data_IF_015053808159
#
_entry.id   IF_015053808159
#
_cell.length_a   1.000
_cell.length_b   1.000
_cell.length_c   1.000
_cell.angle_alpha   90.00
_cell.angle_beta   90.00
_cell.angle_gamma   90.00
#
_symmetry.space_group_name_H-M   'P 1'
#
loop_
_entity.id
_entity.type
_entity.pdbx_description
1 polymer ?
#
# COMPACT_ATOMS: atom_id res chain seq x y z
N UNK A 1 -21.51 8.61 4.04
CA UNK A 1 -22.31 9.01 2.79
C UNK A 1 -23.20 10.04 2.79
N UNK A 2 -24.08 11.07 4.11
CA UNK A 2 -24.73 11.56 3.79
C UNK A 2 -24.32 13.56 3.57
N UNK A 3 -23.12 13.10 4.00
CA UNK A 3 -22.50 14.77 3.34
C UNK A 3 -21.72 15.41 2.06
N UNK A 4 -21.90 13.99 1.30
CA UNK A 4 -21.51 14.20 -0.14
C UNK A 4 -22.20 14.70 -1.00
N UNK A 5 -23.50 14.35 -0.73
CA UNK A 5 -24.64 14.56 -1.94
C UNK A 5 -25.16 16.32 -1.84
N UNK A 6 -24.62 17.24 -0.86
CA UNK A 6 -24.92 18.83 -0.82
C UNK A 6 -23.95 19.60 -1.70
N UNK A 7 -22.65 19.31 -2.02
CA UNK A 7 -21.95 19.99 -3.01
C UNK A 7 -22.21 20.06 -4.37
N UNK A 8 -23.27 18.95 -4.86
CA UNK A 8 -23.73 18.79 -6.51
C UNK A 8 -22.39 18.21 -7.24
N UNK A 9 -21.34 17.97 -6.27
CA UNK A 9 -20.19 16.82 -7.01
C UNK A 9 -20.67 15.23 -6.82
N UNK A 10 -20.32 15.02 -7.87
CA UNK A 10 -20.04 13.08 -7.86
C UNK A 10 -19.33 12.48 -7.16
N UNK A 11 -19.56 11.70 -6.35
CA UNK A 11 -18.31 11.20 -5.35
C UNK A 11 -18.42 9.75 -5.63
N UNK A 12 -17.33 9.86 -6.22
CA UNK A 12 -17.00 7.85 -6.49
C UNK A 12 -16.14 7.24 -5.47
N UNK A 13 -16.29 6.21 -5.07
CA UNK A 13 -15.81 5.55 -3.88
C UNK A 13 -14.90 4.14 -4.16
N UNK A 14 -13.45 4.26 -4.46
CA UNK A 14 -12.54 3.59 -4.63
C UNK A 14 -12.58 2.11 -3.67
N UNK A 15 -12.76 0.58 -3.64
CA UNK A 15 -12.64 -0.31 -3.12
C UNK A 15 -11.22 0.00 -2.38
N UNK A 16 -10.53 0.89 -2.41
CA UNK A 16 -9.12 0.56 -1.58
C UNK A 16 -7.59 0.06 -2.67
N UNK A 17 -6.31 0.22 -2.10
CA UNK A 17 -5.86 -0.16 -2.90
C UNK A 17 -4.89 -1.64 -2.48
N UNK A 18 -4.94 -2.18 -3.57
CA UNK A 18 -4.19 -3.87 -3.11
C UNK A 18 -3.73 -4.36 -4.32
N UNK A 19 -2.26 -4.56 -3.82
CA UNK A 19 -0.95 -5.24 -4.75
C UNK A 19 -0.62 -6.12 -4.30
N UNK A 20 -0.45 -6.78 -5.42
CA UNK A 20 0.76 -8.26 -5.58
C UNK A 20 1.93 -7.41 -4.99
N UNK A 21 2.66 -8.07 -4.02
CA UNK A 21 4.21 -7.78 -4.01
C UNK A 21 4.92 -8.40 -4.88
N UNK A 22 4.53 -9.42 -6.02
CA UNK A 22 4.97 -9.64 -7.26
C UNK A 22 5.23 -8.67 -8.35
N UNK A 23 3.83 -7.42 -8.25
CA UNK A 23 4.03 -6.60 -8.70
C UNK A 23 5.12 -5.69 -8.69
N UNK A 24 5.19 -5.34 -7.21
CA UNK A 24 5.94 -4.21 -6.45
C UNK A 24 7.49 -4.64 -6.87
N UNK A 25 7.94 -5.62 -6.52
CA UNK A 25 9.10 -6.82 -6.94
C UNK A 25 9.54 -6.24 -8.74
N UNK A 26 8.37 -6.51 -9.72
CA UNK A 26 8.99 -6.43 -11.20
C UNK A 26 9.64 -5.03 -11.23
N UNK A 27 9.36 -3.91 -10.25
CA UNK A 27 9.86 -2.77 -10.92
C UNK A 27 10.63 -1.97 -9.37
N UNK A 28 11.31 -2.29 -9.30
CA UNK A 28 11.98 -2.17 -8.25
C UNK A 28 13.15 -0.82 -8.67
N UNK A 29 12.92 -0.28 -9.79
CA UNK A 29 13.36 0.91 -10.28
C UNK A 29 12.99 2.38 -9.73
N UNK A 30 11.14 1.69 -9.18
CA UNK A 30 10.45 2.97 -8.63
C UNK A 30 11.03 3.42 -7.41
N UNK A 31 11.17 2.52 -6.22
CA UNK A 31 11.30 3.14 -5.08
C UNK A 31 12.70 2.72 -4.19
N UNK A 32 13.36 1.71 -5.15
CA UNK A 32 14.68 0.98 -4.71
C UNK A 32 14.47 -0.36 -4.48
N UNK A 33 15.48 -1.27 -4.83
CA UNK A 33 15.60 -3.14 -3.95
C UNK A 33 15.07 -3.08 -2.11
N UNK A 34 15.60 -1.82 -1.82
CA UNK A 34 15.23 -2.15 -0.12
C UNK A 34 13.62 -2.15 0.25
N UNK A 35 13.18 -1.31 -0.95
CA UNK A 35 12.10 -1.14 -1.02
C UNK A 35 10.98 -2.51 -1.17
N UNK A 36 11.30 -3.01 -2.22
CA UNK A 36 10.90 -4.60 -2.40
C UNK A 36 10.91 -5.62 -1.21
N UNK A 37 12.24 -5.65 -0.78
CA UNK A 37 12.19 -6.25 0.05
C UNK A 37 11.79 -5.83 1.41
N UNK A 38 11.45 -4.83 1.86
CA UNK A 38 10.44 -4.10 2.89
C UNK A 38 9.31 -4.77 2.33
N UNK A 39 8.57 -4.55 1.72
CA UNK A 39 6.81 -5.13 1.04
C UNK A 39 7.33 -6.60 0.86
N UNK A 40 7.88 -7.37 0.61
CA UNK A 40 8.03 -9.07 0.82
C UNK A 40 8.29 -9.19 2.06
N UNK A 41 8.74 -8.38 3.33
CA UNK A 41 9.06 -8.94 4.43
C UNK A 41 8.24 -8.40 5.16
N UNK A 42 7.46 -7.48 4.86
CA UNK A 42 6.35 -7.11 5.82
C UNK A 42 5.05 -7.97 5.28
N UNK A 43 4.59 -8.66 3.91
CA UNK A 43 3.92 -9.64 3.81
C UNK A 43 4.11 -11.16 4.49
N UNK A 44 5.77 -11.32 4.35
CA UNK A 44 5.76 -12.87 5.42
C UNK A 44 5.55 -12.46 6.46
N UNK A 45 5.33 -11.81 7.52
CA UNK A 45 5.23 -11.57 8.76
C UNK A 45 4.32 -10.90 9.14
N UNK A 46 3.74 -10.58 8.72
CA UNK A 46 1.86 -9.81 8.84
C UNK A 46 0.82 -10.12 8.11
N UNK A 47 1.23 -10.99 7.24
CA UNK A 47 -0.70 -11.34 6.42
C UNK A 47 -0.33 -12.91 6.08
N UNK A 48 -1.30 -13.09 5.60
CA UNK A 48 -1.44 -14.98 5.30
C UNK A 48 -1.76 -14.81 3.69
N UNK A 49 -1.16 -13.78 2.81
CA UNK A 49 -1.67 -13.75 1.75
C UNK A 49 -0.38 -12.76 1.31
N UNK A 50 -0.22 -13.22 -0.39
CA UNK A 50 0.64 -12.28 -1.12
C UNK A 50 0.37 -10.93 -1.81
N UNK A 51 -0.89 -10.26 -1.14
CA UNK A 51 -1.26 -9.16 -1.21
C UNK A 51 -1.01 -8.04 -0.06
N UNK A 52 -0.40 -7.13 -0.76
CA UNK A 52 -0.24 -5.97 0.54
C UNK A 52 -1.29 -5.11 0.22
N UNK A 53 -1.59 -4.70 1.43
CA UNK A 53 -2.86 -3.63 1.44
C UNK A 53 -2.50 -2.76 2.69
N UNK A 54 -3.32 -1.74 2.61
CA UNK A 54 -2.62 -0.50 3.59
C UNK A 54 -2.46 -0.63 5.14
N UNK A 55 -3.40 -1.53 5.24
CA UNK A 55 -3.29 -2.13 6.58
C UNK A 55 -1.73 -3.11 7.18
N UNK A 56 -1.47 -3.69 6.29
CA UNK A 56 -0.16 -4.29 6.35
C UNK A 56 0.91 -3.09 6.60
N UNK A 57 0.85 -1.88 5.89
CA UNK A 57 2.03 -1.08 6.47
C UNK A 57 2.09 -0.28 7.22
N UNK A 58 0.71 -0.11 7.65
CA UNK A 58 0.25 0.63 9.26
C UNK A 58 0.74 -0.40 10.29
N UNK A 59 -0.04 -1.40 10.25
CA UNK A 59 1.29 -2.40 11.11
C UNK A 59 2.59 -2.39 11.15
N UNK A 60 3.35 -2.86 10.16
CA UNK A 60 4.81 -2.93 10.02
C UNK A 60 5.26 -1.91 10.45
N UNK A 61 4.59 -0.35 10.47
CA UNK A 61 4.89 0.95 11.20
C UNK A 61 4.95 0.58 12.65
N UNK A 62 4.06 0.61 13.16
CA UNK A 62 3.59 0.11 14.83
C UNK A 62 4.68 -1.15 15.65
N UNK A 63 4.39 -2.15 14.49
CA UNK A 63 5.12 -3.41 15.13
C UNK A 63 6.64 -3.08 15.36
N UNK A 64 6.75 -2.76 14.13
CA UNK A 64 8.69 -2.55 14.06
C UNK A 64 9.23 -1.75 13.95
N UNK A 65 8.25 -0.18 14.30
CA UNK A 65 9.31 1.32 14.68
C UNK A 65 10.05 1.65 12.93
N UNK A 66 9.01 1.36 12.13
CA UNK A 66 9.60 1.40 11.01
C UNK A 66 9.52 3.15 10.79
N UNK A 67 10.70 3.40 10.37
CA UNK A 67 10.84 5.23 9.78
C UNK A 67 9.46 5.24 8.98
N UNK A 68 9.42 6.74 9.47
CA UNK A 68 8.18 7.16 8.56
C UNK A 68 8.46 7.14 6.99
N UNK A 69 9.70 7.59 6.75
CA UNK A 69 9.93 7.55 5.11
C UNK A 69 10.05 5.80 4.19
N UNK A 70 10.50 5.03 5.13
CA UNK A 70 10.22 3.74 4.77
C UNK A 70 9.05 3.20 4.74
N UNK A 71 8.40 3.36 5.06
CA UNK A 71 6.79 2.99 5.56
C UNK A 71 5.96 3.82 4.05
N UNK A 72 6.23 5.51 4.14
CA UNK A 72 5.77 6.02 2.64
C UNK A 72 5.94 5.36 1.59
N UNK A 73 7.47 4.96 0.85
CA UNK A 73 8.20 4.52 0.03
C UNK A 73 7.55 2.97 -0.63
N UNK A 74 7.00 2.44 0.87
CA UNK A 74 6.10 1.19 0.50
C UNK A 74 5.03 1.86 0.13
N UNK A 75 3.82 2.47 1.20
CA UNK A 75 3.18 2.98 0.45
C UNK A 75 2.51 3.57 -1.25
N UNK A 76 3.43 4.15 -1.62
CA UNK A 76 3.59 4.62 -2.82
C UNK A 76 3.48 3.55 -3.95
N UNK A 77 4.19 2.69 -3.58
CA UNK A 77 4.28 1.27 -4.83
C UNK A 77 2.87 1.11 -4.58
N UNK A 78 2.50 0.61 -2.96
CA UNK A 78 1.19 0.23 -2.86
C UNK A 78 -0.01 0.89 -3.73
N UNK A 79 0.29 2.23 -3.99
CA UNK A 79 -0.63 3.53 -4.34
C UNK A 79 -0.48 3.55 -6.29
N UNK A 80 0.95 2.96 -6.55
CA UNK A 80 0.73 2.95 -8.11
C UNK A 80 0.46 2.14 -8.33
N UNK A 81 0.76 0.63 -8.06
CA UNK A 81 0.29 -0.65 -8.35
C UNK A 81 -0.61 -1.37 -7.82
N UNK A 82 -1.09 -0.78 -7.07
CA UNK A 82 -2.99 -1.41 -6.68
C UNK A 82 -4.25 -0.95 -6.93
N UNK A 83 -4.05 0.26 -7.71
CA UNK A 83 -5.45 0.76 -8.72
C UNK A 83 -6.02 0.26 -9.19
N UNK A 84 -7.37 -0.66 -9.66
CA UNK A 84 -8.16 -0.94 -10.00
C UNK A 84 -9.06 -0.18 -10.71
N UNK A 85 -9.12 1.50 -10.89
CA UNK A 85 -9.78 2.06 -11.36
C UNK A 85 -9.23 3.46 -12.50
#
# INVERSE_FOLDING_TARGET
MERAGRCGLVVETHPGYVAEVAEIAAHPEYRGQDVVELAQRIIERLANSTQLLPIHVARARRVWDLDGQQSKKVWHCLARFGRTW
#
